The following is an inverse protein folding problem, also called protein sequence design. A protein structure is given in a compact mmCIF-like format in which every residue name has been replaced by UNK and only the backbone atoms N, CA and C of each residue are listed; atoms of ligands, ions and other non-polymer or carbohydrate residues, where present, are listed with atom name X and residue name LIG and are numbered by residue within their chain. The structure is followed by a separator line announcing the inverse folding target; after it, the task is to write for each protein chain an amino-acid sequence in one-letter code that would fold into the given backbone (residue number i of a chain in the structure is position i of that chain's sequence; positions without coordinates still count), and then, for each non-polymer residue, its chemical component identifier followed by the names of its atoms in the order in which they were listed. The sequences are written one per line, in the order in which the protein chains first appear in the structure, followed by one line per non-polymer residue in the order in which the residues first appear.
data_IF_445765587304
#
_entry.id   IF_445765587304
#
_cell.length_a   1.000
_cell.length_b   1.000
_cell.length_c   1.000
_cell.angle_alpha   90.00
_cell.angle_beta   90.00
_cell.angle_gamma   90.00
#
_symmetry.space_group_name_H-M   'P 1'
#
loop_
_entity.id
_entity.type
_entity.pdbx_description
1 polymer ?
#
# COMPACT_ATOMS: atom_id res chain seq x y z
N UNK A 1 29.91 -2.15 22.99
CA UNK A 1 30.21 -0.58 22.25
C UNK A 1 29.38 -1.07 21.05
N UNK A 2 29.12 -2.30 20.51
CA UNK A 2 28.20 -2.20 19.29
C UNK A 2 26.77 -2.55 19.66
N UNK A 3 26.33 -3.62 21.00
CA UNK A 3 25.21 -3.11 21.78
C UNK A 3 24.31 -2.07 21.88
N UNK A 4 25.51 -1.00 22.00
CA UNK A 4 25.15 0.12 22.35
C UNK A 4 24.15 0.95 20.88
N UNK A 5 24.90 0.91 19.53
CA UNK A 5 25.12 1.34 18.70
C UNK A 5 23.32 0.40 18.04
N UNK A 6 23.57 -0.77 18.40
CA UNK A 6 22.34 -1.12 18.19
C UNK A 6 21.13 -0.74 19.14
N UNK A 7 21.32 -0.57 20.12
CA UNK A 7 19.95 0.18 20.59
C UNK A 7 19.48 1.23 20.36
N UNK A 8 20.56 2.09 19.80
CA UNK A 8 20.37 3.30 19.50
C UNK A 8 19.19 3.36 18.39
N UNK A 9 20.23 2.21 17.55
CA UNK A 9 18.81 1.96 16.31
C UNK A 9 18.06 1.46 16.54
N UNK A 10 17.49 0.97 17.38
CA UNK A 10 15.90 0.10 17.72
C UNK A 10 15.32 1.00 18.34
N UNK A 11 15.53 2.06 19.30
CA UNK A 11 15.50 2.86 19.67
C UNK A 11 14.96 3.90 18.30
N UNK A 12 15.70 4.47 17.63
CA UNK A 12 15.87 4.98 16.60
C UNK A 12 14.63 4.59 15.70
N UNK A 13 14.44 3.22 15.15
CA UNK A 13 13.66 2.88 14.60
C UNK A 13 11.89 2.64 15.38
N UNK A 14 12.44 2.53 15.96
CA UNK A 14 10.93 2.69 16.50
C UNK A 14 10.35 4.20 16.90
N UNK A 15 10.99 5.28 17.25
CA UNK A 15 10.80 6.75 17.33
C UNK A 15 10.36 6.85 16.05
N UNK A 16 10.80 6.47 14.75
CA UNK A 16 10.71 6.98 13.13
C UNK A 16 9.51 6.11 13.07
N UNK A 17 9.12 5.30 13.56
CA UNK A 17 8.22 4.06 13.47
C UNK A 17 7.30 4.86 13.52
N UNK A 18 7.16 5.51 14.84
CA UNK A 18 6.05 6.09 16.13
C UNK A 18 5.81 7.37 15.44
N UNK A 19 6.55 8.05 15.16
CA UNK A 19 6.26 9.38 14.28
C UNK A 19 5.86 9.10 12.80
N UNK A 20 6.00 8.09 12.36
CA UNK A 20 5.72 7.90 10.45
C UNK A 20 4.33 7.59 11.12
N UNK A 21 3.59 6.72 11.93
CA UNK A 21 2.15 6.41 11.88
C UNK A 21 1.70 7.98 12.47
N UNK A 22 2.14 8.44 13.10
CA UNK A 22 1.70 9.96 13.38
C UNK A 22 1.35 11.15 12.60
N UNK A 23 2.31 10.70 11.14
CA UNK A 23 2.36 11.75 10.64
C UNK A 23 1.26 11.12 9.19
N UNK A 24 0.60 9.78 9.43
CA UNK A 24 0.12 9.38 8.26
C UNK A 24 -1.46 10.03 8.77
N UNK A 25 -1.65 11.26 7.94
CA UNK A 25 -3.17 11.34 8.35
C UNK A 25 -3.61 10.61 6.84
N UNK A 26 -5.26 10.25 6.77
CA UNK A 26 -5.98 9.76 6.08
C UNK A 26 -6.12 10.25 4.92
N UNK A 27 -5.38 11.39 4.86
CA UNK A 27 -5.73 12.34 3.51
C UNK A 27 -4.09 12.09 2.81
N UNK A 28 -3.10 11.67 3.72
CA UNK A 28 -1.39 11.46 3.55
C UNK A 28 -0.63 10.34 2.97
N UNK A 29 -1.87 9.42 3.39
CA UNK A 29 -1.57 7.70 3.58
C UNK A 29 -0.90 7.73 2.75
N UNK A 30 0.19 7.48 2.29
CA UNK A 30 0.90 6.95 1.17
C UNK A 30 -0.16 5.68 0.41
N UNK A 31 -0.03 6.00 -1.01
CA UNK A 31 -0.49 5.08 -2.07
C UNK A 31 -0.89 3.45 -1.04
N UNK A 32 -1.86 3.15 -0.99
CA UNK A 32 -1.80 1.58 -0.32
C UNK A 32 -2.09 0.71 -1.64
N UNK A 33 -2.77 1.06 -2.73
CA UNK A 33 -3.29 0.51 -3.64
C UNK A 33 -2.51 0.98 -4.95
N UNK A 34 -2.09 -0.14 -6.20
CA UNK A 34 -1.68 0.54 -7.44
C UNK A 34 -2.38 0.05 -8.38
N UNK A 35 -3.83 0.63 -8.19
CA UNK A 35 -4.36 0.00 -9.04
C UNK A 35 -4.44 0.87 -10.62
N UNK A 36 -3.95 2.14 -9.90
CA UNK A 36 -3.91 3.40 -10.98
C UNK A 36 -2.62 2.42 -12.31
N UNK A 37 -1.68 2.63 -11.45
CA UNK A 37 -0.37 1.85 -12.33
C UNK A 37 -0.67 0.93 -13.08
N UNK A 38 -1.50 0.02 -12.65
CA UNK A 38 -1.69 -1.31 -13.26
C UNK A 38 -2.52 -1.34 -14.42
N UNK A 39 -3.33 -0.37 -14.13
CA UNK A 39 -4.34 -0.32 -15.24
C UNK A 39 -4.06 0.19 -16.29
N UNK A 40 -2.72 1.45 -16.39
CA UNK A 40 -2.01 1.98 -17.20
C UNK A 40 -1.14 0.87 -17.79
N UNK A 41 -0.45 0.18 -16.91
CA UNK A 41 0.28 -0.81 -17.52
C UNK A 41 -0.64 -2.27 -18.31
N UNK A 42 -1.71 -2.12 -18.08
CA UNK A 42 -2.33 -2.95 -18.91
C UNK A 42 -3.68 -2.62 -20.14
N UNK A 43 -3.14 -0.95 -20.22
CA UNK A 43 -3.55 -0.30 -21.34
C UNK A 43 -5.05 -0.43 -20.82
N UNK A 44 -5.73 -0.03 -19.38
CA UNK A 44 -7.37 0.10 -19.37
C UNK A 44 -7.41 1.23 -18.77
N UNK A 45 -8.87 1.66 -18.96
CA UNK A 45 -9.39 3.02 -18.38
C UNK A 45 -9.79 3.02 -17.08
N UNK A 46 -9.96 3.76 -16.17
CA UNK A 46 -11.34 3.58 -15.29
C UNK A 46 -12.52 3.49 -15.42
N UNK A 47 -12.98 3.86 -16.54
CA UNK A 47 -14.47 3.46 -17.31
C UNK A 47 -14.59 1.90 -17.33
N UNK A 48 -13.88 1.40 -17.81
CA UNK A 48 -13.54 0.11 -18.55
C UNK A 48 -13.47 -0.51 -17.21
N UNK A 49 -12.68 -0.44 -16.04
CA UNK A 49 -12.75 -1.16 -14.73
C UNK A 49 -13.83 -1.12 -14.21
N UNK A 50 -14.76 0.42 -13.82
CA UNK A 50 -16.23 0.33 -13.20
C UNK A 50 -17.03 -0.22 -14.17
N UNK A 51 -17.21 -0.60 -15.14
CA UNK A 51 -18.10 -1.51 -16.17
C UNK A 51 -17.95 -2.49 -15.91
N UNK A 52 -16.53 -3.08 -15.71
CA UNK A 52 -16.27 -4.72 -15.21
C UNK A 52 -16.89 -4.99 -13.83
N UNK A 53 -16.62 -4.34 -13.09
CA UNK A 53 -16.73 -4.15 -11.70
C UNK A 53 -18.51 -3.82 -11.42
N UNK A 54 -19.29 -3.06 -12.27
CA UNK A 54 -20.55 -2.72 -11.90
C UNK A 54 -20.37 -1.78 -10.70
N UNK A 55 -19.57 -0.63 -10.81
CA UNK A 55 -19.26 0.10 -10.41
C UNK A 55 -19.86 1.27 -10.95
N UNK A 56 -20.01 2.53 -9.39
CA UNK A 56 -19.69 3.85 -10.51
C UNK A 56 -17.99 3.93 -10.99
N UNK A 57 -18.23 4.85 -12.15
CA UNK A 57 -16.66 5.37 -12.01
C UNK A 57 -15.88 6.37 -11.58
N UNK A 58 -16.75 6.67 -10.36
CA UNK A 58 -16.27 7.93 -9.69
C UNK A 58 -15.58 6.90 -8.66
N UNK A 59 -16.21 5.78 -7.91
CA UNK A 59 -15.84 5.07 -7.08
C UNK A 59 -14.83 4.39 -7.54
N UNK A 60 -14.30 3.79 -8.87
CA UNK A 60 -12.64 3.59 -9.33
C UNK A 60 -11.74 4.53 -9.35
N UNK A 61 -12.21 6.08 -9.51
CA UNK A 61 -11.52 7.16 -9.62
C UNK A 61 -11.04 7.24 -8.05
N UNK A 62 -11.85 7.09 -6.87
CA UNK A 62 -11.90 7.32 -5.62
C UNK A 62 -10.72 6.32 -5.28
N UNK A 63 -10.55 4.92 -5.42
CA UNK A 63 -9.33 3.68 -5.35
C UNK A 63 -8.44 4.12 -5.93
N UNK A 64 -8.28 4.81 -7.19
CA UNK A 64 -7.38 4.98 -8.24
C UNK A 64 -6.37 6.16 -7.70
N UNK A 65 -7.38 7.17 -6.45
CA UNK A 65 -6.16 8.38 -5.54
C UNK A 65 -6.09 7.81 -4.55
N UNK A 66 -6.15 6.52 -3.83
CA UNK A 66 -6.09 6.09 -3.08
C UNK A 66 -7.00 6.94 -1.76
N UNK A 67 -8.18 7.38 -2.26
CA UNK A 67 -8.82 8.43 -1.24
C UNK A 67 -10.22 7.50 -0.70
N UNK A 68 -10.38 6.04 -1.30
CA UNK A 68 -10.57 5.08 -0.31
C UNK A 68 -9.99 3.85 -1.43
N UNK A 69 -10.26 2.85 -0.45
CA UNK A 69 -10.08 1.67 -0.24
C UNK A 69 -10.90 0.48 -1.04
N UNK A 70 -10.78 -0.13 -2.41
CA UNK A 70 -11.62 -1.62 -2.38
C UNK A 70 -11.30 -1.86 -1.03
N UNK A 71 -12.90 -2.82 -0.89
CA UNK A 71 -12.88 -4.31 -0.19
C UNK A 71 -12.04 -5.45 -0.63
N UNK A 72 -11.39 -6.56 -0.05
CA UNK A 72 -10.61 -7.65 -0.08
C UNK A 72 -11.30 -8.54 -1.45
N UNK A 73 -12.49 -8.61 -1.32
CA UNK A 73 -13.36 -9.19 -2.62
C UNK A 73 -13.42 -8.20 -4.06
N UNK A 74 -13.44 -7.14 -3.79
CA UNK A 74 -13.30 -5.94 -4.99
C UNK A 74 -11.28 -6.34 -5.34
N UNK A 75 -10.92 -6.05 -4.67
CA UNK A 75 -9.19 -6.22 -4.96
C UNK A 75 -9.24 -7.76 -5.62
N UNK A 76 -9.19 -8.61 -4.64
CA UNK A 76 -9.65 -9.94 -5.81
C UNK A 76 -10.00 -10.28 -7.20
N UNK A 77 -11.31 -9.57 -7.54
CA UNK A 77 -11.53 -9.49 -8.65
C UNK A 77 -11.05 -8.57 -9.85
N UNK A 78 -10.53 -7.46 -9.02
CA UNK A 78 -9.87 -6.42 -9.93
C UNK A 78 -8.42 -7.31 -10.63
N UNK A 79 -7.94 -7.59 -9.92
CA UNK A 79 -6.31 -8.81 -10.00
C UNK A 79 -7.16 -9.89 -10.85
N UNK A 80 -8.19 -10.06 -10.91
CA UNK A 80 -8.81 -11.38 -11.92
C UNK A 80 -9.18 -10.55 -12.87
N UNK A 81 -9.73 -9.72 -13.11
CA UNK A 81 -10.07 -8.42 -14.54
C UNK A 81 -8.43 -8.14 -15.15
N UNK A 82 -7.57 -7.70 -14.62
CA UNK A 82 -6.33 -7.18 -15.03
C UNK A 82 -5.17 -8.64 -15.20
N UNK A 83 -5.76 -9.71 -15.09
CA UNK A 83 -4.78 -10.88 -14.94
C UNK A 83 -3.63 -10.60 -14.18
N UNK A 84 -3.36 -10.20 -13.06
CA UNK A 84 -2.18 -10.17 -12.23
C UNK A 84 -2.55 -10.24 -11.05
N UNK A 85 -1.42 -11.02 -10.10
CA UNK A 85 -1.83 -11.54 -8.54
C UNK A 85 -2.20 -10.22 -7.96
N UNK A 86 -2.72 -10.26 -7.04
CA UNK A 86 -3.20 -9.18 -6.46
C UNK A 86 -2.55 -8.61 -5.63
N UNK A 87 -1.26 -9.07 -5.17
CA UNK A 87 0.13 -8.17 -4.72
C UNK A 87 0.28 -7.38 -5.57
N UNK A 88 0.12 -7.49 -6.86
CA UNK A 88 0.84 -6.41 -7.63
C UNK A 88 -0.46 -4.77 -7.04
N UNK A 89 -1.00 -5.37 -7.32
CA UNK A 89 -2.18 -4.12 -6.68
C UNK A 89 -1.73 -3.29 -5.26
N UNK A 90 -0.81 -4.12 -4.85
CA UNK A 90 -0.82 -3.66 -2.99
C UNK A 90 0.80 -2.70 -3.33
N UNK A 91 0.82 -1.72 -2.16
CA UNK A 91 2.20 -0.74 -2.02
C UNK A 91 3.17 -1.82 -1.72
N UNK A 92 4.16 -1.91 -2.10
CA UNK A 92 5.24 -2.79 -1.10
C UNK A 92 6.19 -2.23 -0.31
N UNK A 93 6.30 -0.80 -0.68
CA UNK A 93 7.17 0.17 0.50
C UNK A 93 6.81 -0.10 2.02
N UNK A 94 5.53 -0.09 2.49
CA UNK A 94 4.95 -0.12 3.71
C UNK A 94 5.50 -1.22 3.88
N UNK A 95 5.29 -2.46 3.58
CA UNK A 95 5.72 -4.17 4.19
C UNK A 95 7.54 -4.07 4.00
N UNK A 96 7.79 -2.98 3.47
CA UNK A 96 9.46 -2.99 3.01
C UNK A 96 10.03 -2.30 4.24
N UNK A 97 9.12 -1.40 4.61
CA UNK A 97 9.52 -0.48 5.69
C UNK A 97 8.97 -1.45 7.44
N UNK A 98 8.28 -2.18 7.01
CA UNK A 98 7.59 -3.24 8.44
C UNK A 98 8.88 -4.14 8.73
N UNK A 99 9.62 -4.67 7.45
CA UNK A 99 10.36 -5.76 7.54
C UNK A 99 11.67 -4.99 8.19
N UNK A 100 11.90 -3.69 7.55
CA UNK A 100 13.19 -3.07 7.96
C UNK A 100 13.23 -3.36 9.52
N UNK A 101 11.92 -2.90 10.01
CA UNK A 101 11.34 -2.33 11.60
C UNK A 101 12.23 -3.53 12.63
N UNK A 102 11.46 -4.47 11.62
CA UNK A 102 11.27 -6.11 12.43
C UNK A 102 12.36 -6.89 12.52
N UNK A 103 13.02 -6.70 11.45
CA UNK A 103 14.80 -7.09 11.35
C UNK A 103 15.52 -6.37 12.25
N UNK A 104 15.34 -4.58 12.67
CA UNK A 104 15.76 -4.32 13.68
C UNK A 104 15.95 -4.64 14.96
N UNK A 105 14.61 -4.84 15.03
CA UNK A 105 13.83 -5.62 16.64
C UNK A 105 14.79 -7.43 16.76
N UNK A 106 14.84 -7.61 15.60
CA UNK A 106 15.11 -9.00 16.00
C UNK A 106 16.65 -9.36 16.26
N UNK A 107 17.05 -8.33 15.91
CA UNK A 107 18.26 -7.89 16.59
C UNK A 107 18.96 -8.37 18.09
N UNK A 108 17.65 -7.75 18.96
CA UNK A 108 17.50 -8.00 20.52
C UNK A 108 17.02 -8.99 21.11
#
# INVERSE_FOLDING_TARGET
MKGRCQLKRFFFAKVIYFHYLRAIKPNDMEDINRIKVVLVEKKRTNKWLAEQMGVKPSTVSKWCTNSSQPDVASLLRIADLLEVDIKELIVREYKSYLEKVNSTIDLY
#
